data_IF_803106788327
#
_entry.id   IF_803106788327
#
_cell.length_a   1.000
_cell.length_b   1.000
_cell.length_c   1.000
_cell.angle_alpha   90.00
_cell.angle_beta   90.00
_cell.angle_gamma   90.00
#
_symmetry.space_group_name_H-M   'P 1'
#
loop_
_entity.id
_entity.type
_entity.pdbx_description
1 polymer ?
#
# COMPACT_ATOMS: atom_id res chain seq x y z
N UNK A 1 65.94 38.02 -31.77
CA UNK A 1 65.31 36.90 -31.00
C UNK A 1 63.61 37.49 -30.49
N UNK A 2 62.77 37.51 -30.96
CA UNK A 2 61.57 38.35 -30.43
C UNK A 2 60.09 36.89 -30.59
N UNK A 3 59.82 36.63 -29.36
CA UNK A 3 59.43 35.56 -28.85
C UNK A 3 58.03 36.45 -28.61
N UNK A 4 56.90 36.08 -29.37
CA UNK A 4 55.69 36.56 -29.52
C UNK A 4 54.87 35.33 -28.72
N UNK A 5 53.87 35.98 -27.53
CA UNK A 5 53.19 35.27 -26.84
C UNK A 5 52.01 35.94 -27.58
N UNK A 6 51.25 34.02 -27.85
CA UNK A 6 49.97 34.10 -28.41
C UNK A 6 49.08 33.83 -27.14
N UNK A 7 48.04 34.76 -26.54
CA UNK A 7 46.54 34.65 -25.97
C UNK A 7 45.79 33.19 -26.19
N UNK A 8 45.95 32.38 -25.65
CA UNK A 8 45.00 31.94 -25.99
C UNK A 8 43.97 32.19 -25.16
N UNK A 9 43.11 32.20 -25.77
CA UNK A 9 41.35 32.71 -24.98
C UNK A 9 40.97 31.65 -24.79
N UNK A 10 40.65 30.95 -23.38
CA UNK A 10 40.56 29.80 -23.06
C UNK A 10 38.79 30.41 -22.74
N UNK A 11 37.84 29.88 -23.60
CA UNK A 11 36.27 30.14 -23.18
C UNK A 11 35.80 28.98 -22.62
N UNK A 12 35.58 28.89 -21.38
CA UNK A 12 34.95 27.82 -20.72
C UNK A 12 33.71 28.21 -20.76
N UNK A 13 32.69 27.27 -21.83
CA UNK A 13 31.37 27.30 -22.40
C UNK A 13 30.53 26.63 -20.62
N UNK A 14 30.14 27.30 -19.65
CA UNK A 14 29.74 26.65 -18.66
C UNK A 14 28.31 25.89 -19.20
N UNK A 15 28.16 25.03 -19.41
CA UNK A 15 26.91 24.48 -20.14
C UNK A 15 26.13 24.23 -18.57
N UNK A 16 25.46 25.52 -18.43
CA UNK A 16 24.29 25.93 -17.55
C UNK A 16 23.20 25.34 -17.80
N UNK A 17 22.73 23.51 -17.87
CA UNK A 17 21.55 22.82 -18.22
C UNK A 17 21.06 23.31 -17.26
N UNK A 18 19.93 24.66 -17.61
CA UNK A 18 18.76 24.51 -16.91
C UNK A 18 17.90 23.65 -17.28
N UNK A 19 17.63 22.57 -16.50
CA UNK A 19 16.17 21.66 -16.13
C UNK A 19 15.54 22.64 -15.89
N UNK A 20 14.60 22.60 -16.87
CA UNK A 20 13.22 23.62 -16.71
C UNK A 20 12.70 22.43 -16.06
N UNK A 21 11.85 23.36 -14.65
CA UNK A 21 10.95 22.55 -13.72
C UNK A 21 10.08 22.69 -14.54
N UNK A 22 9.66 21.55 -15.31
CA UNK A 22 8.07 21.56 -16.12
C UNK A 22 7.66 20.43 -15.06
N UNK A 23 5.85 21.06 -15.14
CA UNK A 23 5.07 19.69 -14.89
C UNK A 23 5.47 18.28 -15.70
N UNK A 24 5.82 17.63 -15.24
CA UNK A 24 6.12 15.84 -15.66
C UNK A 24 4.77 14.97 -16.07
N UNK A 25 4.04 15.33 -17.03
CA UNK A 25 3.06 13.87 -16.61
C UNK A 25 3.26 12.66 -16.80
N UNK A 26 3.10 11.82 -15.83
CA UNK A 26 3.83 10.54 -16.18
C UNK A 26 2.78 9.71 -15.50
N UNK A 27 2.87 8.65 -16.68
CA UNK A 27 2.32 7.70 -16.19
C UNK A 27 3.01 6.21 -16.13
N UNK A 28 2.66 5.26 -15.21
CA UNK A 28 3.33 3.84 -15.12
C UNK A 28 2.57 2.77 -15.26
N UNK A 29 2.16 1.77 -16.31
CA UNK A 29 1.38 0.73 -15.61
C UNK A 29 2.37 -0.26 -14.68
N UNK A 30 2.23 -0.56 -13.78
CA UNK A 30 2.49 -1.76 -12.95
C UNK A 30 2.58 -3.00 -13.41
N UNK A 31 0.70 -3.21 -13.28
CA UNK A 31 0.07 -4.57 -14.01
C UNK A 31 -0.89 -4.35 -14.68
N UNK A 32 -0.76 -5.20 -16.20
CA UNK A 32 -2.18 -4.77 -16.93
C UNK A 32 -2.52 -6.46 -17.41
N UNK A 33 -3.55 -6.83 -16.86
CA UNK A 33 -4.81 -7.63 -16.86
C UNK A 33 -4.19 -8.66 -16.02
N UNK A 34 -3.32 -8.70 -15.25
CA UNK A 34 -2.74 -9.90 -14.67
C UNK A 34 -3.51 -10.45 -13.69
N UNK A 35 -3.28 -11.96 -14.22
CA UNK A 35 -4.58 -13.41 -13.55
C UNK A 35 -4.40 -13.71 -12.33
N UNK A 36 -5.34 -13.32 -11.55
CA UNK A 36 -5.18 -14.24 -10.43
C UNK A 36 -6.17 -15.51 -10.14
N UNK A 37 -6.07 -16.58 -9.94
CA UNK A 37 -6.21 -17.90 -9.54
C UNK A 37 -6.61 -18.09 -7.82
N UNK A 38 -7.08 -19.20 -7.76
CA UNK A 38 -7.75 -19.18 -6.87
C UNK A 38 -6.27 -19.77 -5.23
N UNK A 39 -7.05 -18.50 -4.39
CA UNK A 39 -5.90 -18.39 -2.91
C UNK A 39 -5.61 -19.64 -1.94
N UNK A 40 -7.01 -20.50 -2.12
CA UNK A 40 -6.33 -21.36 -1.62
C UNK A 40 -5.96 -22.61 -2.59
N UNK A 41 -5.82 -22.83 -3.56
CA UNK A 41 -4.78 -23.70 -4.61
C UNK A 41 -3.71 -23.58 -4.15
N UNK A 42 -2.96 -24.42 -4.74
CA UNK A 42 -1.34 -24.71 -4.73
C UNK A 42 -0.72 -23.40 -5.72
N UNK A 43 0.13 -22.79 -5.32
CA UNK A 43 1.05 -21.62 -6.31
C UNK A 43 0.64 -22.64 -7.83
N UNK A 44 -0.08 -21.40 -8.69
CA UNK A 44 0.09 -22.02 -10.36
C UNK A 44 1.71 -21.41 -10.93
N UNK A 45 1.86 -22.55 -11.68
CA UNK A 45 3.23 -22.34 -12.40
C UNK A 45 3.33 -21.52 -13.60
N UNK A 46 1.68 -21.15 -13.99
CA UNK A 46 1.49 -20.25 -15.66
C UNK A 46 2.76 -19.07 -15.23
N UNK A 47 3.21 -18.82 -16.44
CA UNK A 47 4.17 -17.26 -16.63
C UNK A 47 3.37 -16.30 -16.01
N UNK A 48 4.52 -15.53 -15.43
CA UNK A 48 3.84 -14.05 -15.28
C UNK A 48 5.06 -12.98 -16.34
N UNK A 49 4.51 -12.00 -16.89
CA UNK A 49 5.34 -10.90 -16.94
C UNK A 49 6.00 -10.68 -16.74
N UNK A 50 7.65 -10.14 -17.55
CA UNK A 50 8.74 -10.07 -17.37
C UNK A 50 8.78 -9.12 -16.40
N UNK A 51 9.77 -8.72 -15.17
CA UNK A 51 10.16 -8.29 -14.03
C UNK A 51 9.14 -8.11 -12.90
N UNK A 52 7.44 -8.91 -13.44
CA UNK A 52 6.48 -9.40 -12.44
C UNK A 52 7.19 -10.57 -11.61
N UNK A 53 6.74 -10.62 -10.17
CA UNK A 53 6.87 -12.04 -9.78
C UNK A 53 5.38 -12.40 -8.96
N UNK A 54 4.96 -13.52 -8.47
CA UNK A 54 3.98 -14.02 -8.19
C UNK A 54 4.45 -15.25 -6.70
N UNK A 55 4.03 -14.45 -5.58
CA UNK A 55 4.57 -14.34 -4.23
C UNK A 55 3.68 -15.70 -4.17
N UNK A 56 2.16 -15.72 -4.10
CA UNK A 56 1.09 -16.66 -4.03
C UNK A 56 0.08 -16.30 -5.21
N UNK A 57 -0.97 -17.26 -5.40
CA UNK A 57 -2.00 -17.26 -6.49
C UNK A 57 -2.97 -15.78 -6.09
N UNK A 58 -2.83 -15.19 -5.18
CA UNK A 58 -3.62 -14.24 -4.62
C UNK A 58 -3.01 -12.67 -4.40
N UNK A 59 -1.21 -12.99 -4.83
CA UNK A 59 0.02 -11.81 -4.78
C UNK A 59 0.49 -11.77 -5.86
N UNK A 60 0.68 -10.60 -6.18
CA UNK A 60 1.74 -10.35 -7.66
C UNK A 60 2.42 -8.96 -6.87
N UNK A 61 3.78 -9.11 -7.39
CA UNK A 61 4.93 -7.71 -6.88
C UNK A 61 5.55 -7.46 -8.40
N UNK A 62 5.92 -6.28 -8.23
CA UNK A 62 6.97 -5.94 -9.20
C UNK A 62 7.69 -4.86 -8.68
N UNK A 63 9.13 -4.73 -8.98
CA UNK A 63 9.73 -3.24 -8.66
C UNK A 63 9.56 -2.56 -9.28
N UNK A 64 9.61 -1.05 -8.91
CA UNK A 64 9.78 0.06 -9.61
C UNK A 64 11.15 0.01 -10.01
N UNK A 65 11.63 0.72 -11.30
CA UNK A 65 12.68 1.08 -11.43
C UNK A 65 13.10 2.21 -10.85
N UNK A 66 14.61 2.75 -10.66
CA UNK A 66 15.37 3.93 -10.00
C UNK A 66 14.31 5.17 -11.02
N UNK A 67 14.55 4.65 -12.50
CA UNK A 67 14.13 5.86 -13.77
C UNK A 67 12.47 6.14 -13.51
N UNK A 68 11.77 5.30 -13.05
CA UNK A 68 10.39 5.35 -12.49
C UNK A 68 9.83 6.20 -11.42
N UNK A 69 10.63 5.68 -10.29
CA UNK A 69 10.97 6.50 -8.61
C UNK A 69 11.54 8.07 -9.19
N UNK A 70 12.05 7.99 -9.96
CA UNK A 70 12.81 9.37 -10.51
C UNK A 70 11.99 10.64 -11.14
N UNK A 71 11.14 9.37 -12.07
CA UNK A 71 9.78 10.05 -12.69
C UNK A 71 8.32 10.33 -12.10
N UNK A 72 8.00 10.13 -10.88
CA UNK A 72 7.10 10.70 -9.96
C UNK A 72 7.04 12.02 -9.72
N UNK A 73 5.55 12.90 -9.82
CA UNK A 73 5.76 14.91 -9.11
C UNK A 73 5.49 14.15 -7.81
N UNK A 74 4.83 15.62 -7.38
CA UNK A 74 4.20 15.32 -6.23
C UNK A 74 2.68 15.30 -5.98
N UNK A 75 2.04 15.66 -7.45
CA UNK A 75 0.51 14.94 -7.51
C UNK A 75 0.70 13.38 -7.79
N UNK A 76 0.09 12.67 -7.01
CA UNK A 76 0.15 11.03 -7.24
C UNK A 76 -1.36 10.42 -7.51
N UNK A 77 -1.77 10.22 -8.32
CA UNK A 77 -3.10 9.19 -8.79
C UNK A 77 -2.75 7.19 -8.58
N UNK A 78 -3.36 6.67 -7.82
CA UNK A 78 -3.58 5.41 -8.12
C UNK A 78 -4.77 4.82 -8.69
N UNK A 79 -4.37 3.76 -10.05
CA UNK A 79 -5.49 3.65 -10.33
C UNK A 79 -5.56 1.98 -10.42
N UNK A 80 -6.58 1.51 -10.19
CA UNK A 80 -6.54 -0.08 -10.40
C UNK A 80 -8.09 -0.73 -11.08
N UNK A 81 -7.85 -1.45 -11.60
CA UNK A 81 -9.30 -1.98 -12.45
C UNK A 81 -9.03 -3.34 -12.61
N UNK A 82 -10.48 -3.58 -12.17
CA UNK A 82 -10.62 -5.76 -11.76
C UNK A 82 -11.34 -5.94 -12.73
N UNK A 83 -11.38 -6.57 -13.22
CA UNK A 83 -11.79 -7.27 -14.67
C UNK A 83 -12.57 -8.74 -14.35
N UNK A 84 -13.65 -9.47 -14.33
CA UNK A 84 -14.26 -10.48 -14.23
C UNK A 84 -13.66 -11.89 -14.90
N UNK A 85 -13.60 -13.16 -13.86
CA UNK A 85 -12.85 -13.71 -14.87
C UNK A 85 -13.95 -15.08 -14.13
N UNK A 86 -13.56 -16.43 -13.01
CA UNK A 86 -14.23 -16.79 -12.84
C UNK A 86 -14.81 -16.90 -11.29
N UNK A 87 -14.27 -15.70 -10.64
CA UNK A 87 -14.56 -15.68 -9.23
C UNK A 87 -16.34 -14.81 -9.46
N UNK A 88 -17.31 -14.84 -8.70
CA UNK A 88 -18.72 -13.88 -8.71
C UNK A 88 -18.71 -14.11 -7.49
N UNK A 89 -18.40 -13.27 -6.11
CA UNK A 89 -18.48 -12.99 -4.74
C UNK A 89 -17.74 -11.66 -4.90
N UNK A 90 -17.82 -10.31 -4.01
CA UNK A 90 -17.29 -9.76 -3.31
C UNK A 90 -15.88 -10.08 -2.60
N UNK A 91 -14.38 -9.61 -2.92
CA UNK A 91 -13.76 -10.06 -2.65
C UNK A 91 -12.87 -8.94 -2.07
N UNK A 92 -11.97 -9.24 -1.17
CA UNK A 92 -10.91 -7.91 -0.68
C UNK A 92 -9.77 -7.78 -1.66
N UNK A 93 -9.30 -6.83 -1.85
CA UNK A 93 -7.61 -6.66 -2.59
C UNK A 93 -7.29 -5.67 -1.74
N UNK A 94 -5.80 -5.56 -1.83
CA UNK A 94 -4.86 -4.27 -1.49
C UNK A 94 -4.07 -4.09 -2.77
N UNK A 95 -3.53 -2.91 -2.32
CA UNK A 95 -2.28 -2.19 -3.37
C UNK A 95 -0.98 -2.00 -1.96
N UNK A 96 0.04 -2.17 -1.89
CA UNK A 96 0.98 -2.50 -0.91
C UNK A 96 2.37 -2.06 -1.53
N UNK A 97 3.00 -1.73 -0.79
CA UNK A 97 4.73 -1.11 -0.87
C UNK A 97 5.57 -2.07 0.17
N UNK A 98 6.01 -2.64 -0.79
CA UNK A 98 7.24 -3.65 -0.10
C UNK A 98 8.98 -3.31 -0.02
N UNK A 99 9.75 -2.92 1.26
CA UNK A 99 10.69 -2.32 1.28
C UNK A 99 11.85 -3.62 1.03
N UNK A 100 11.95 -3.88 0.18
CA UNK A 100 13.26 -5.10 -0.01
C UNK A 100 14.26 -4.78 -0.02
N UNK A 101 15.17 -5.18 0.68
CA UNK A 101 16.89 -4.79 0.85
C UNK A 101 17.20 -4.40 -0.79
N UNK A 102 17.83 -3.72 -0.77
CA UNK A 102 18.56 -3.21 -2.37
C UNK A 102 19.15 -4.29 -2.69
N UNK A 103 18.92 -4.37 -4.32
CA UNK A 103 19.47 -5.42 -5.30
C UNK A 103 19.19 -6.76 -5.26
N UNK A 104 18.11 -7.06 -4.38
CA UNK A 104 17.40 -8.33 -4.56
C UNK A 104 16.37 -8.39 -5.88
N UNK A 105 16.67 -9.70 -6.45
CA UNK A 105 15.22 -10.25 -7.88
C UNK A 105 13.72 -10.49 -7.05
N UNK A 106 13.73 -11.30 -5.35
CA UNK A 106 12.60 -11.70 -5.20
C UNK A 106 13.06 -11.92 -3.57
N UNK A 107 11.71 -12.00 -2.95
CA UNK A 107 11.70 -11.97 -1.48
C UNK A 107 10.14 -12.73 -0.43
N UNK A 108 10.44 -12.93 0.21
CA UNK A 108 9.33 -13.41 1.14
C UNK A 108 8.47 -12.17 1.25
N UNK A 109 7.27 -12.02 1.56
CA UNK A 109 6.60 -11.49 1.78
C UNK A 109 6.40 -10.97 3.52
N UNK A 110 6.05 -12.09 4.17
CA UNK A 110 6.51 -12.11 5.68
C UNK A 110 7.59 -11.57 5.87
N UNK A 111 8.60 -11.55 5.14
CA UNK A 111 10.20 -11.13 6.00
C UNK A 111 10.60 -9.77 5.69
N UNK A 112 9.97 -8.85 4.98
CA UNK A 112 10.11 -7.33 4.56
C UNK A 112 8.80 -6.19 5.14
N UNK A 113 9.31 -5.21 5.18
CA UNK A 113 8.41 -4.16 6.03
C UNK A 113 7.35 -4.23 4.81
N UNK A 114 6.23 -3.82 4.90
CA UNK A 114 5.29 -3.76 3.96
C UNK A 114 4.14 -2.53 4.46
N UNK A 115 3.59 -2.13 3.82
CA UNK A 115 2.46 -0.73 3.58
C UNK A 115 1.20 -0.88 2.72
N UNK A 116 0.13 -0.85 3.48
CA UNK A 116 -1.22 -0.60 2.37
C UNK A 116 -1.53 0.99 1.92
N UNK A 117 -1.31 0.68 0.71
CA UNK A 117 -1.46 2.29 0.26
C UNK A 117 -2.85 2.15 -0.72
N UNK A 118 -3.06 1.38 -0.95
CA UNK A 118 -5.34 1.15 -1.17
C UNK A 118 -5.83 0.05 -0.62
N UNK A 119 -6.68 -0.17 -0.20
CA UNK A 119 -7.69 -1.09 -0.19
C UNK A 119 -9.08 -0.78 -0.85
N UNK A 120 -9.41 -2.16 -1.44
CA UNK A 120 -10.72 -2.12 -2.19
C UNK A 120 -11.55 -3.32 -2.06
N UNK A 121 -12.84 -3.59 -2.33
CA UNK A 121 -13.63 -4.81 -2.24
C UNK A 121 -14.15 -4.69 -3.33
N UNK A 122 -14.20 -5.91 -4.02
CA UNK A 122 -14.67 -6.34 -5.58
C UNK A 122 -16.66 -6.17 -5.52
N UNK A 123 -17.32 -6.06 -6.71
CA UNK A 123 -18.45 -6.15 -6.43
C UNK A 123 -18.43 -8.07 -6.25
N UNK A 124 -20.22 -8.50 -6.40
CA UNK A 124 -20.25 -9.42 -7.01
C UNK A 124 -20.30 -9.44 -8.74
N UNK A 125 -19.69 -10.06 -9.47
CA UNK A 125 -19.10 -10.11 -10.47
C UNK A 125 -19.47 -10.90 -11.71
N UNK A 126 -19.69 -11.31 -12.67
CA UNK A 126 -20.40 -12.43 -13.58
C UNK A 126 -19.63 -11.80 -14.96
N UNK A 127 -18.61 -12.62 -15.37
CA UNK A 127 -17.88 -12.26 -16.09
C UNK A 127 -19.11 -11.84 -17.96
N UNK A 128 -20.14 -12.36 -17.42
CA UNK A 128 -20.65 -13.05 -18.70
C UNK A 128 -21.75 -11.71 -18.56
N UNK A 129 -22.28 -10.91 -17.51
CA UNK A 129 -23.00 -9.33 -17.75
C UNK A 129 -22.10 -8.33 -16.78
N UNK A 130 -22.50 -7.10 -17.72
CA UNK A 130 -21.68 -5.84 -17.69
C UNK A 130 -22.48 -4.95 -16.35
N UNK A 131 -21.60 -4.55 -15.36
CA UNK A 131 -20.49 -4.21 -15.91
C UNK A 131 -19.40 -5.52 -15.14
N UNK A 132 -17.89 -5.90 -16.30
CA UNK A 132 -17.90 -6.83 -16.54
C UNK A 132 -16.23 -6.59 -15.95
N UNK A 133 -15.87 -4.85 -15.59
CA UNK A 133 -15.01 -4.16 -14.97
C UNK A 133 -15.05 -3.32 -13.78
N UNK A 134 -14.21 -2.76 -12.73
CA UNK A 134 -14.75 -2.18 -11.74
C UNK A 134 -13.53 -1.12 -11.79
N UNK A 135 -13.59 0.14 -11.64
CA UNK A 135 -12.29 1.14 -11.14
C UNK A 135 -12.50 1.41 -9.68
N UNK A 136 -11.07 1.54 -9.38
CA UNK A 136 -11.05 2.27 -8.07
C UNK A 136 -9.41 3.38 -8.09
N UNK A 137 -9.76 4.78 -7.60
CA UNK A 137 -8.91 5.31 -7.82
C UNK A 137 -8.57 6.36 -6.90
N UNK A 138 -7.24 5.87 -6.35
CA UNK A 138 -6.84 6.96 -5.11
C UNK A 138 -6.10 8.00 -5.16
N UNK A 139 -5.86 9.35 -4.47
CA UNK A 139 -5.48 10.20 -4.80
C UNK A 139 -4.40 9.61 -3.18
N UNK A 140 -2.82 9.54 -3.96
CA UNK A 140 -1.87 8.91 -2.97
C UNK A 140 -0.65 9.93 -3.20
N UNK A 141 -0.68 11.24 -3.19
CA UNK A 141 0.11 12.53 -3.17
C UNK A 141 1.78 11.96 -2.13
N UNK A 142 0.86 11.40 -0.88
CA UNK A 142 1.96 11.25 -0.09
C UNK A 142 3.10 10.42 -0.36
N UNK A 143 2.89 9.41 -1.14
CA UNK A 143 4.04 8.68 -1.62
C UNK A 143 4.85 9.12 -2.41
N UNK A 144 4.65 10.46 -3.15
CA UNK A 144 5.93 11.04 -3.37
C UNK A 144 7.42 11.46 -2.25
N UNK A 145 7.08 11.66 -0.92
CA UNK A 145 8.06 11.09 0.16
C UNK A 145 8.78 9.75 0.17
N UNK A 146 7.83 9.15 -0.23
CA UNK A 146 8.99 7.95 -0.16
C UNK A 146 9.42 7.12 -1.42
N UNK A 147 8.94 7.49 -2.42
CA UNK A 147 9.30 7.28 -3.49
C UNK A 147 10.45 8.31 -3.97
N UNK A 148 10.43 9.50 -3.42
CA UNK A 148 11.87 10.32 -3.45
C UNK A 148 12.91 10.64 -2.40
N UNK A 149 12.44 9.34 -1.23
CA UNK A 149 13.55 9.96 -0.13
C UNK A 149 14.79 8.95 -0.60
N UNK A 150 15.78 9.81 0.06
CA UNK A 150 17.25 9.41 -0.30
C UNK A 150 17.83 8.12 0.59
N UNK A 151 16.93 8.16 1.86
CA UNK A 151 17.74 6.92 2.81
C UNK A 151 17.30 6.18 2.59
N UNK A 152 15.70 5.94 2.59
CA UNK A 152 14.70 4.61 1.61
C UNK A 152 14.97 4.15 0.42
N UNK A 153 15.43 4.67 -0.92
CA UNK A 153 16.35 4.54 -1.53
C UNK A 153 17.63 3.63 -1.57
N UNK A 154 18.48 4.32 -1.11
CA UNK A 154 19.53 3.70 -0.49
C UNK A 154 19.76 2.27 -0.07
N UNK A 155 18.58 2.35 0.88
CA UNK A 155 18.55 0.80 1.04
C UNK A 155 17.80 -0.02 1.09
N UNK A 156 16.43 0.84 -0.28
CA UNK A 156 15.52 -0.40 -0.34
C UNK A 156 15.33 -0.40 -1.80
N UNK A 157 15.00 -1.73 -2.74
CA UNK A 157 14.42 -1.14 -3.54
C UNK A 157 12.89 -1.26 -3.13
N UNK A 158 12.23 -0.46 -4.28
CA UNK A 158 10.45 0.03 -3.62
C UNK A 158 9.72 -0.99 -4.57
N UNK A 159 8.92 -2.13 -4.00
CA UNK A 159 8.27 -2.73 -4.62
C UNK A 159 6.80 -3.03 -4.41
N UNK A 160 5.69 -2.57 -5.67
CA UNK A 160 4.62 -2.52 -5.59
C UNK A 160 3.89 -3.67 -5.75
N UNK A 161 2.56 -4.03 -4.95
CA UNK A 161 2.33 -5.65 -4.80
C UNK A 161 0.49 -4.97 -5.25
N UNK A 162 -0.02 -5.84 -5.89
CA UNK A 162 -1.02 -6.06 -6.17
C UNK A 162 -1.67 -7.06 -5.71
N UNK A 163 -2.63 -6.92 -4.62
CA UNK A 163 -3.40 -8.46 -4.19
C UNK A 163 -4.79 -8.21 -4.08
N UNK A 164 -5.61 -9.42 -4.52
CA UNK A 164 -6.80 -9.95 -4.48
C UNK A 164 -7.14 -11.17 -4.28
N UNK A 165 -7.64 -11.58 -3.26
CA UNK A 165 -7.86 -13.16 -2.63
C UNK A 165 -9.30 -13.69 -3.61
N UNK A 166 -9.17 -14.59 -4.35
CA UNK A 166 -10.56 -15.03 -5.17
C UNK A 166 -10.63 -16.01 -4.71
N UNK A 167 -11.66 -17.06 -4.87
CA UNK A 167 -12.12 -18.66 -4.86
C UNK A 167 -12.68 -18.29 -5.86
N UNK A 168 -13.22 -19.21 -7.04
CA UNK A 168 -14.03 -19.74 -8.07
C UNK A 168 -15.09 -20.59 -7.71
N UNK A 169 -14.98 -21.41 -6.91
CA UNK A 169 -15.96 -22.34 -6.74
C UNK A 169 -17.55 -22.71 -6.64
N UNK A 170 -18.22 -21.11 -6.38
CA UNK A 170 -19.77 -21.05 -6.51
C UNK A 170 -19.18 -20.77 -7.83
N UNK A 171 -19.16 -19.88 -9.23
CA UNK A 171 -18.54 -19.23 -10.46
C UNK A 171 -18.49 -21.10 -11.28
N UNK A 172 -18.28 -21.81 -10.69
CA UNK A 172 -17.95 -23.12 -11.45
C UNK A 172 -19.11 -23.76 -11.48
N UNK A 173 -20.02 -23.29 -10.91
CA UNK A 173 -21.35 -24.21 -11.05
C UNK A 173 -22.79 -22.88 -11.94
N UNK A 174 -22.44 -21.63 -11.54
CA UNK A 174 -23.33 -20.49 -11.47
C UNK A 174 -22.83 -19.60 -12.55
N UNK A 175 -21.65 -19.71 -13.21
CA UNK A 175 -21.37 -18.85 -14.29
C UNK A 175 -21.15 -19.60 -15.51
N UNK A 176 -21.48 -19.50 -16.13
CA UNK A 176 -21.61 -20.41 -17.49
C UNK A 176 -19.99 -20.12 -18.17
N UNK A 177 -19.46 -20.72 -18.63
CA UNK A 177 -18.14 -20.81 -18.91
C UNK A 177 -16.64 -21.39 -17.85
N UNK A 178 -17.49 -21.13 -16.14
CA UNK A 178 -16.27 -22.00 -15.45
C UNK A 178 -16.09 -22.81 -14.80
N UNK A 179 -16.89 -24.06 -15.62
CA UNK A 179 -16.78 -24.99 -15.20
C UNK A 179 -15.03 -25.65 -14.87
N UNK A 180 -14.28 -25.72 -13.64
CA UNK A 180 -13.39 -26.38 -13.82
C UNK A 180 -12.01 -25.29 -13.54
N UNK A 181 -12.62 -24.44 -13.78
CA UNK A 181 -11.15 -23.35 -13.94
C UNK A 181 -11.13 -22.80 -12.46
N UNK A 182 -9.55 -22.61 -12.85
CA UNK A 182 -9.26 -21.91 -11.12
C UNK A 182 -8.68 -20.18 -11.39
N UNK A 183 -9.00 -19.51 -12.23
CA UNK A 183 -8.84 -18.33 -12.57
C UNK A 183 -10.19 -17.66 -12.15
N UNK A 184 -9.77 -16.49 -11.31
CA UNK A 184 -10.60 -15.76 -10.32
C UNK A 184 -10.84 -14.33 -10.91
N UNK A 185 -10.34 -13.84 -11.13
CA UNK A 185 -9.67 -12.07 -11.87
C UNK A 185 -9.33 -11.80 -12.46
N UNK A 186 -8.77 -10.42 -13.70
CA UNK A 186 -7.91 -9.90 -13.82
C UNK A 186 -7.51 -8.38 -13.04
N UNK A 187 -6.36 -8.01 -12.95
CA UNK A 187 -6.17 -6.91 -12.62
C UNK A 187 -4.99 -5.71 -13.08
N UNK A 188 -5.55 -4.96 -13.07
CA UNK A 188 -4.67 -3.88 -13.82
C UNK A 188 -4.62 -2.89 -12.44
N UNK A 189 -3.36 -2.03 -12.62
CA UNK A 189 -2.67 -0.87 -11.76
C UNK A 189 -1.57 -0.13 -12.39
N UNK A 190 -1.79 1.02 -12.41
CA UNK A 190 -1.35 2.11 -12.96
C UNK A 190 -1.51 3.02 -12.07
N UNK A 191 0.06 4.11 -12.15
CA UNK A 191 0.24 5.44 -11.66
C UNK A 191 -0.08 6.52 -12.28
N UNK A 192 -0.69 7.24 -11.81
CA UNK A 192 -0.55 8.89 -13.19
C UNK A 192 -0.29 9.66 -11.97
N UNK A 193 0.62 10.62 -12.64
CA UNK A 193 1.40 11.41 -11.88
C UNK A 193 1.82 12.92 -12.29
N UNK A 194 1.56 14.08 -11.92
CA UNK A 194 1.50 15.13 -12.45
C UNK A 194 2.60 16.36 -11.40
N UNK A 195 2.67 17.64 -11.80
CA UNK A 195 3.08 18.41 -10.95
C UNK A 195 4.98 18.63 -10.71
N UNK A 196 5.15 19.27 -10.39
CA UNK A 196 6.66 19.08 -10.20
C UNK A 196 7.10 19.37 -8.39
N UNK A 197 7.96 17.83 -8.13
CA UNK A 197 8.84 17.54 -6.28
C UNK A 197 9.43 18.97 -6.65
N UNK A 198 8.54 19.75 -5.99
CA UNK A 198 9.82 21.12 -5.67
C UNK A 198 10.55 21.55 -4.27
N UNK A 199 10.55 19.99 -3.43
CA UNK A 199 11.16 20.15 -1.88
C UNK A 199 12.32 19.14 -2.54
N UNK A 200 13.39 19.81 -1.44
CA UNK A 200 14.51 18.64 -0.74
C UNK A 200 13.63 17.80 0.40
N UNK A 201 13.14 17.08 0.40
CA UNK A 201 12.47 16.58 1.20
C UNK A 201 13.33 16.33 2.55
N UNK A 202 12.81 16.62 3.92
CA UNK A 202 13.20 16.45 4.82
C UNK A 202 13.19 15.10 4.77
N UNK A 203 14.44 14.02 5.66
CA UNK A 203 14.14 12.47 5.62
C UNK A 203 12.70 11.87 6.24
N UNK A 204 11.95 10.92 5.26
CA UNK A 204 11.21 10.78 5.66
C UNK A 204 11.70 9.44 6.70
N UNK A 205 10.75 9.61 7.57
CA UNK A 205 10.84 8.33 8.73
C UNK A 205 9.51 7.44 9.04
N UNK A 206 9.55 5.97 7.83
CA UNK A 206 8.51 5.63 7.54
C UNK A 206 8.58 4.32 8.91
N UNK A 207 7.07 4.12 9.64
CA UNK A 207 7.02 2.72 10.82
C UNK A 207 6.09 2.39 10.26
N UNK A 208 5.95 1.04 9.88
CA UNK A 208 4.84 0.79 9.77
C UNK A 208 5.11 -0.50 10.89
N UNK A 209 3.71 -0.51 11.35
CA UNK A 209 3.37 -0.53 12.81
C UNK A 209 3.17 -2.55 12.40
N UNK A 210 1.78 -2.68 11.77
CA UNK A 210 1.38 -4.25 11.81
C UNK A 210 0.78 -3.92 9.80
N UNK A 211 0.64 -5.01 9.56
CA UNK A 211 0.40 -5.40 8.33
C UNK A 211 -0.38 -6.11 8.32
N UNK A 212 -2.13 -6.52 7.71
CA UNK A 212 -2.72 -7.31 7.64
C UNK A 212 -2.89 -8.26 8.97
N UNK A 213 -2.81 -7.83 10.03
CA UNK A 213 -3.14 -8.37 11.37
C UNK A 213 -4.42 -9.26 11.75
N UNK A 214 -4.64 -10.15 11.67
CA UNK A 214 -5.86 -10.22 12.43
C UNK A 214 -6.35 -9.65 14.19
N UNK A 215 -7.22 -9.21 13.93
CA UNK A 215 -8.08 -8.71 15.31
C UNK A 215 -9.32 -9.54 15.14
N UNK A 216 -9.73 -10.28 16.24
CA UNK A 216 -10.24 -11.19 16.65
C UNK A 216 -10.28 -11.63 18.19
N UNK A 217 -10.97 -12.46 19.28
CA UNK A 217 -11.24 -12.75 20.53
C UNK A 217 -11.18 -14.06 20.48
N UNK A 218 -10.83 -15.06 19.48
CA UNK A 218 -10.22 -16.46 19.66
C UNK A 218 -9.22 -17.47 18.95
N UNK A 219 -8.18 -16.34 18.64
CA UNK A 219 -7.17 -16.30 17.83
C UNK A 219 -5.75 -15.81 18.79
N UNK A 220 -4.72 -16.96 19.50
CA UNK A 220 -3.52 -16.39 19.46
C UNK A 220 -2.79 -15.45 19.16
N UNK A 221 -2.44 -14.57 19.57
CA UNK A 221 -2.13 -12.84 18.82
C UNK A 221 -3.00 -12.14 18.35
N UNK A 222 -4.29 -12.18 17.85
CA UNK A 222 -5.15 -11.40 17.41
C UNK A 222 -5.63 -10.32 18.39
N UNK A 223 -5.32 -10.46 19.64
CA UNK A 223 -5.66 -9.73 20.50
C UNK A 223 -5.08 -9.81 22.05
N UNK A 224 -4.49 -8.79 22.77
CA UNK A 224 -3.63 -8.67 23.91
C UNK A 224 -4.13 -10.12 24.66
N UNK A 225 -4.77 -10.71 24.80
CA UNK A 225 -5.40 -12.14 25.52
C UNK A 225 -6.55 -12.05 24.94
N UNK A 226 -6.82 -13.68 24.74
CA UNK A 226 -7.56 -14.93 24.12
C UNK A 226 -8.97 -14.48 24.61
N UNK A 227 -10.18 -13.99 24.17
CA UNK A 227 -11.40 -14.15 24.27
C UNK A 227 -11.47 -12.22 24.90
N UNK A 228 -10.87 -11.59 24.57
CA UNK A 228 -10.69 -10.20 24.96
C UNK A 228 -10.73 -9.38 23.39
N UNK A 229 -10.86 -8.05 23.28
CA UNK A 229 -11.31 -7.06 22.23
C UNK A 229 -10.33 -6.23 22.28
N UNK A 230 -9.26 -6.16 22.79
CA UNK A 230 -7.96 -4.96 22.54
C UNK A 230 -7.01 -5.29 22.09
N UNK A 231 -6.46 -4.96 21.08
CA UNK A 231 -4.47 -4.99 20.63
C UNK A 231 -3.85 -3.77 20.80
N UNK A 232 -3.03 -4.35 21.61
CA UNK A 232 -1.71 -3.02 21.88
C UNK A 232 -0.83 -3.48 20.89
N UNK A 233 -0.40 -2.43 20.36
CA UNK A 233 1.01 -2.26 19.54
C UNK A 233 2.12 -1.60 20.19
N UNK A 234 3.11 -1.58 21.14
CA UNK A 234 3.92 -0.95 21.15
C UNK A 234 5.24 -0.69 20.30
N UNK A 235 5.91 0.24 20.40
CA UNK A 235 7.15 0.50 19.56
C UNK A 235 7.79 1.67 20.21
N UNK A 236 9.25 1.48 19.62
CA UNK A 236 9.85 2.39 20.31
C UNK A 236 10.92 3.02 18.91
N UNK A 237 10.90 4.77 19.09
CA UNK A 237 11.29 5.55 18.25
C UNK A 237 12.86 5.55 18.87
N UNK A 238 13.70 6.05 17.67
CA UNK A 238 15.24 5.93 18.05
C UNK A 238 15.64 7.63 18.24
N UNK A 239 14.17 8.71 17.70
CA UNK A 239 14.47 10.29 17.27
C UNK A 239 13.38 10.57 18.07
N UNK A 240 13.14 11.98 18.56
CA UNK A 240 12.18 12.57 18.86
C UNK A 240 11.25 12.42 17.18
N UNK A 241 9.96 12.38 17.38
CA UNK A 241 9.37 13.01 15.93
C UNK A 241 8.34 13.90 15.96
N UNK A 242 8.40 14.99 15.62
CA UNK A 242 7.15 15.94 15.67
C UNK A 242 6.19 15.29 14.59
N UNK A 243 5.06 16.24 14.34
CA UNK A 243 3.95 16.37 13.26
C UNK A 243 3.60 15.05 12.61
N UNK A 244 3.58 13.66 13.77
CA UNK A 244 3.78 12.33 13.65
C UNK A 244 2.24 11.99 13.24
N UNK A 245 1.95 11.42 11.75
CA UNK A 245 0.68 10.96 11.69
C UNK A 245 0.33 9.65 11.74
N UNK A 246 -0.84 9.55 11.95
CA UNK A 246 -0.78 7.72 12.16
C UNK A 246 -1.94 7.17 11.49
N UNK A 247 -2.08 6.29 10.53
CA UNK A 247 -2.90 5.58 9.81
C UNK A 247 -3.01 4.71 9.78
N UNK A 248 -4.76 4.12 9.92
CA UNK A 248 -5.31 3.02 10.20
C UNK A 248 -6.34 2.49 9.33
N UNK A 249 -5.92 1.09 8.66
CA UNK A 249 -6.49 0.58 7.71
C UNK A 249 -7.32 -0.30 8.26
N UNK A 250 -8.83 -0.52 8.57
CA UNK A 250 -9.79 -1.58 9.27
C UNK A 250 -10.74 -1.72 7.81
N UNK A 251 -10.59 -3.02 7.94
CA UNK A 251 -12.19 -3.67 7.37
C UNK A 251 -13.09 -5.09 8.20
N UNK A 252 -13.96 -4.67 8.71
CA UNK A 252 -14.50 -5.44 9.28
C UNK A 252 -15.18 -6.95 8.02
N UNK A 253 -14.82 -8.52 8.66
CA UNK A 253 -15.53 -9.09 8.05
C UNK A 253 -16.58 -10.16 8.39
N UNK A 254 -16.79 -10.97 8.34
CA UNK A 254 -17.24 -11.88 8.72
C UNK A 254 -18.85 -12.13 8.12
N UNK A 255 -18.86 -12.67 6.57
CA UNK A 255 -20.91 -12.85 6.19
C UNK A 255 -21.56 -13.45 7.14
N UNK A 256 -21.34 -14.30 7.91
CA UNK A 256 -21.98 -15.17 8.79
C UNK A 256 -23.55 -14.40 9.59
N UNK A 257 -24.84 -15.14 9.83
CA UNK A 257 -25.40 -14.13 10.35
C UNK A 257 -24.74 -13.76 11.95
N UNK A 258 -25.17 -12.30 12.03
CA UNK A 258 -24.53 -11.99 13.07
C UNK A 258 -22.85 -11.07 13.09
N UNK A 259 -22.33 -11.57 12.06
CA UNK A 259 -20.81 -11.23 12.14
C UNK A 259 -20.44 -9.88 11.46
N UNK A 260 -19.49 -9.28 11.67
CA UNK A 260 -19.10 -7.64 11.82
C UNK A 260 -18.79 -7.61 10.65
N UNK A 261 -19.22 -8.03 9.41
CA UNK A 261 -19.54 -7.46 8.43
C UNK A 261 -20.75 -6.58 7.80
N UNK A 262 -21.72 -7.09 9.35
CA UNK A 262 -23.38 -6.37 8.58
C UNK A 262 -23.57 -6.19 10.45
N UNK A 263 -22.71 -6.26 11.42
CA UNK A 263 -23.07 -5.24 12.79
C UNK A 263 -22.40 -4.69 13.07
N UNK A 264 -22.65 -3.01 12.82
CA UNK A 264 -21.74 -2.08 13.48
C UNK A 264 -21.23 -1.59 14.60
N UNK A 265 -20.06 -1.95 15.20
CA UNK A 265 -20.03 -1.40 16.17
C UNK A 265 -18.63 -0.33 16.52
N UNK A 266 -18.74 0.84 17.71
CA UNK A 266 -17.65 1.57 18.11
C UNK A 266 -16.47 1.13 18.03
N UNK A 267 -15.44 1.39 17.09
CA UNK A 267 -14.16 1.23 17.36
C UNK A 267 -13.76 2.36 18.20
N UNK A 268 -12.36 2.14 18.90
CA UNK A 268 -11.72 3.02 19.67
C UNK A 268 -10.56 2.93 19.99
N UNK A 269 -9.11 3.86 18.96
CA UNK A 269 -8.60 3.96 19.31
C UNK A 269 -7.60 4.93 20.09
N UNK A 270 -6.64 4.39 20.38
CA UNK A 270 -5.91 5.41 21.34
C UNK A 270 -4.45 5.28 21.55
N UNK A 271 -3.86 6.28 21.61
CA UNK A 271 -2.18 6.40 21.49
C UNK A 271 -1.98 7.21 23.15
N UNK A 272 -0.74 6.28 23.82
CA UNK A 272 -0.18 6.84 24.84
C UNK A 272 -1.65 6.64 26.28
N UNK A 273 -2.33 5.66 26.06
CA UNK A 273 -3.52 5.94 26.84
C UNK A 273 -4.40 6.77 26.39
N UNK A 274 -4.51 7.59 26.01
CA UNK A 274 -5.54 8.57 25.92
C UNK A 274 -6.38 8.17 24.21
N UNK A 275 -7.16 8.59 24.64
CA UNK A 275 -8.49 8.45 22.98
C UNK A 275 -7.74 8.92 22.47
N UNK A 276 -7.95 8.93 20.86
CA UNK A 276 -7.47 9.77 20.12
C UNK A 276 -8.51 9.83 18.68
N UNK A 277 -9.14 8.78 18.33
CA UNK A 277 -10.11 8.36 17.40
C UNK A 277 -11.42 7.63 18.16
N UNK A 278 -12.70 7.72 17.11
CA UNK A 278 -13.56 7.02 17.74
C UNK A 278 -14.93 6.79 16.66
N UNK A 279 -14.62 5.81 15.66
CA UNK A 279 -15.40 5.19 14.59
C UNK A 279 -16.35 4.07 14.94
N UNK A 280 -17.23 4.34 13.81
CA UNK A 280 -18.19 3.10 13.38
C UNK A 280 -17.76 2.69 11.54
N UNK A 281 -17.36 1.50 11.36
CA UNK A 281 -16.79 0.96 9.83
C UNK A 281 -17.66 1.33 9.13
N UNK A 282 -17.49 1.51 7.90
CA UNK A 282 -18.71 1.79 6.96
C UNK A 282 -19.44 3.53 6.79
N UNK A 283 -19.02 4.27 7.88
CA UNK A 283 -19.43 5.38 7.98
C UNK A 283 -18.25 6.65 7.26
N UNK A 284 -16.85 6.28 7.79
CA UNK A 284 -16.23 7.54 7.22
C UNK A 284 -14.48 7.00 7.34
N UNK A 285 -13.62 7.41 6.18
CA UNK A 285 -12.01 7.61 6.80
C UNK A 285 -11.44 8.70 7.80
N UNK A 286 -10.26 8.76 8.77
CA UNK A 286 -9.89 9.38 9.81
C UNK A 286 -8.43 9.73 9.78
N UNK A 287 -7.57 10.80 9.41
CA UNK A 287 -6.31 10.59 9.57
C UNK A 287 -6.18 11.59 10.92
N UNK A 288 -4.74 11.00 12.19
CA UNK A 288 -4.56 11.67 12.82
C UNK A 288 -3.74 12.77 12.93
N UNK A 289 -3.32 13.59 13.69
CA UNK A 289 -1.79 14.15 13.67
C UNK A 289 -1.86 14.84 14.85
N UNK A 290 -0.59 13.97 15.59
CA UNK A 290 0.04 14.74 17.17
C UNK A 290 1.66 15.01 16.96
N UNK A 291 2.04 15.17 17.95
CA UNK A 291 3.31 15.44 18.34
C UNK A 291 4.06 14.48 19.40
N UNK A 292 4.76 13.46 18.77
CA UNK A 292 5.38 12.30 19.38
C UNK A 292 6.86 12.56 20.01
N UNK A 293 6.83 12.82 21.29
CA UNK A 293 7.85 12.69 21.84
C UNK A 293 8.87 11.17 22.20
N UNK A 294 10.81 11.12 22.02
CA UNK A 294 11.72 9.82 22.51
C UNK A 294 11.15 9.34 23.73
N UNK A 295 9.82 8.19 23.70
CA UNK A 295 9.74 7.65 24.86
C UNK A 295 9.33 6.23 24.17
N UNK A 296 8.65 5.40 25.05
CA UNK A 296 7.79 4.15 24.90
C UNK A 296 6.62 4.33 24.62
N UNK A 297 6.31 3.97 23.38
CA UNK A 297 4.80 4.50 22.87
C UNK A 297 4.41 3.53 22.79
N UNK A 298 2.89 3.60 23.01
CA UNK A 298 1.81 2.69 22.78
C UNK A 298 0.88 2.88 22.15
N UNK A 299 0.04 2.15 20.74
CA UNK A 299 -1.06 2.28 20.05
C UNK A 299 -1.85 1.28 20.14
N UNK A 300 -3.34 1.89 21.30
CA UNK A 300 -3.71 0.47 21.52
C UNK A 300 -5.54 0.41 21.15
N UNK A 301 -5.86 -0.15 20.36
CA UNK A 301 -7.09 -0.47 19.36
C UNK A 301 -8.27 -1.31 19.83
N UNK A 302 -9.41 -1.21 20.31
CA UNK A 302 -10.32 -1.76 21.30
C UNK A 302 -11.80 -1.70 20.11
N UNK A 303 -11.77 -2.35 20.08
CA UNK A 303 -12.99 -2.84 19.10
C UNK A 303 -13.98 -4.30 19.86
N UNK A 304 -15.06 -3.45 20.30
CA UNK A 304 -15.52 -4.53 21.39
C UNK A 304 -16.48 -5.52 20.76
N UNK A 305 -15.93 -6.65 19.93
CA UNK A 305 -16.54 -7.53 19.02
C UNK A 305 -16.19 -8.93 20.03
N UNK A 306 -17.31 -9.58 20.97
CA UNK A 306 -17.23 -11.35 20.80
C UNK A 306 -17.27 -12.28 19.73
N UNK A 307 -17.41 -11.59 18.46
CA UNK A 307 -17.29 -13.27 18.19
C UNK A 307 -17.05 -12.33 16.12
N UNK A 308 -16.46 -13.36 15.56
CA UNK A 308 -15.87 -13.75 14.32
C UNK A 308 -15.24 -12.34 13.85
N UNK A 309 -13.33 -13.01 13.04
CA UNK A 309 -12.83 -12.15 11.64
C UNK A 309 -13.10 -10.81 11.57
N UNK A 310 -12.32 -10.01 12.31
CA UNK A 310 -11.91 -9.16 11.63
C UNK A 310 -10.24 -9.13 10.91
N UNK A 311 -9.69 -8.02 9.90
CA UNK A 311 -8.60 -7.58 9.34
C UNK A 311 -8.36 -6.81 9.63
N UNK A 312 -7.19 -5.98 10.82
CA UNK A 312 -6.42 -5.32 11.07
C UNK A 312 -5.02 -4.73 10.16
N UNK A 313 -5.71 -3.83 9.44
CA UNK A 313 -4.40 -3.21 8.85
C UNK A 313 -3.96 -2.19 9.65
N UNK A 314 -2.83 -1.89 10.42
CA UNK A 314 -2.13 -0.54 11.11
C UNK A 314 -1.17 -0.28 9.70
N UNK A 315 -1.19 0.13 9.03
CA UNK A 315 -0.37 0.63 8.30
C UNK A 315 0.09 2.23 8.39
N UNK A 316 0.83 2.23 8.84
CA UNK A 316 1.57 3.76 9.22
C UNK A 316 1.95 4.11 8.32
N UNK A 317 1.87 4.66 7.47
CA UNK A 317 2.88 5.54 6.08
C UNK A 317 2.92 6.91 6.20
N UNK A 318 4.15 7.73 6.42
CA UNK A 318 4.51 8.81 6.57
C UNK A 318 4.15 9.77 5.21
N UNK A 319 3.81 11.25 5.49
CA UNK A 319 4.44 11.99 6.37
C UNK A 319 4.08 13.37 5.99
N UNK A 320 4.15 14.18 7.09
CA UNK A 320 5.20 15.05 7.85
C UNK A 320 5.38 16.26 6.70
N UNK A 321 4.75 17.46 7.08
CA UNK A 321 6.05 19.07 6.89
C UNK A 321 6.50 19.13 8.21
N UNK A 322 7.83 19.61 8.11
CA UNK A 322 8.81 20.36 9.45
C UNK A 322 8.73 21.75 9.15
N UNK A 323 8.27 22.78 9.69
CA UNK A 323 8.88 24.08 9.83
C UNK A 323 10.13 24.08 10.83
N UNK A 324 11.39 24.06 10.78
CA UNK A 324 12.13 24.63 11.67
C UNK A 324 11.62 26.28 12.39
N UNK A 325 11.12 26.34 13.20
CA UNK A 325 10.72 27.62 14.15
C UNK A 325 11.79 27.89 15.21
N UNK A 326 13.02 28.57 14.48
CA UNK A 326 13.59 29.49 15.09
C UNK A 326 14.78 28.45 16.20
#
# INVERSE_FOLDING_TARGET
>A
MKIKYKYILFIVLVNISFNSLRSQNFSYTVFNEILFYDGYATVVSDPVPQGVIRHRNDLYARKLPETVLASFGDQITMNITIKAACDNYDRIGNVNLAFVPKGQSTYDPDSVQRIEVGRYITPFMDKNVSPTEVPYTYTVDNLDKIFKDSAINAMYDIWVELELFGVPYAANTQITGCAGRNDVFFGTLEFVSTGVFTQNPPQSFLLPLSMKANFNNYQAGATDQIGTTTKTITFNLIDNIENAKLYLITSNHGANSGGEEYVRRWHYVSFDGNQVLSYQPGVFLVSLTEYITHRLTEFTVHLPSLFSGGYLGITGVRGIQFRSGK
#
